data_IF_428444244806
#
_entry.id   IF_428444244806
#
_cell.length_a   1.000
_cell.length_b   1.000
_cell.length_c   1.000
_cell.angle_alpha   90.00
_cell.angle_beta   90.00
_cell.angle_gamma   90.00
#
_symmetry.space_group_name_H-M   'P 1'
#
loop_
_entity.id
_entity.type
_entity.pdbx_description
1 polymer ?
#
# COMPACT_ATOMS: atom_id res chain seq x y z
N UNK A 1 15.86 3.39 -9.21
CA UNK A 1 14.96 3.86 -8.64
C UNK A 1 15.26 3.48 -6.77
N UNK A 2 15.00 4.63 -6.46
CA UNK A 2 15.23 4.98 -5.07
C UNK A 2 14.29 4.18 -4.20
N UNK A 3 14.67 3.87 -3.16
CA UNK A 3 13.79 3.01 -2.28
C UNK A 3 12.79 3.70 -1.84
N UNK A 4 12.62 5.01 -1.93
CA UNK A 4 11.10 5.63 -1.74
C UNK A 4 9.67 5.36 -2.85
N UNK A 5 10.74 5.31 -3.84
CA UNK A 5 10.20 5.18 -5.13
C UNK A 5 9.44 4.06 -5.13
N UNK A 6 10.42 2.74 -4.90
CA UNK A 6 10.11 1.61 -5.14
C UNK A 6 8.98 1.26 -4.46
N UNK A 7 8.90 1.91 -2.69
CA UNK A 7 7.34 1.66 -2.15
C UNK A 7 6.67 2.30 -2.23
N UNK A 8 6.86 3.12 -2.80
CA UNK A 8 5.33 3.78 -3.83
C UNK A 8 4.54 3.05 -4.77
N UNK A 9 5.50 2.51 -5.45
CA UNK A 9 4.99 1.91 -6.32
C UNK A 9 4.58 0.70 -6.11
N UNK A 10 4.89 -0.16 -4.80
CA UNK A 10 4.63 -1.37 -4.47
C UNK A 10 3.18 -0.74 -3.63
N UNK A 11 3.05 0.02 -3.24
CA UNK A 11 2.18 0.37 -2.28
C UNK A 11 0.81 0.55 -3.55
N UNK A 12 1.15 1.68 -4.72
CA UNK A 12 0.22 1.50 -5.98
C UNK A 12 -0.34 0.56 -6.46
N UNK A 13 0.61 -0.74 -6.14
CA UNK A 13 -0.05 -1.96 -6.95
C UNK A 13 -1.01 -2.16 -5.87
N UNK A 14 -0.77 -2.72 -4.61
CA UNK A 14 -1.11 -2.83 -3.46
C UNK A 14 -2.91 -2.46 -4.03
N UNK A 15 -3.28 -1.21 -4.11
CA UNK A 15 -3.93 -0.16 -4.34
C UNK A 15 -5.10 -0.80 -5.39
N UNK A 16 -4.23 -1.24 -6.11
CA UNK A 16 -5.06 -1.42 -7.80
C UNK A 16 -5.63 -2.77 -7.20
N UNK A 17 -4.97 -3.94 -6.26
CA UNK A 17 -5.78 -5.19 -6.57
C UNK A 17 -6.50 -4.90 -5.57
N UNK A 18 -6.55 -4.16 -4.44
CA UNK A 18 -7.56 -3.99 -3.37
C UNK A 18 -8.67 -3.02 -4.37
N UNK A 19 -8.81 -2.25 -5.22
CA UNK A 19 -9.68 -2.03 -5.98
C UNK A 19 -10.19 -2.84 -7.04
N UNK A 20 -9.46 -3.82 -7.49
CA UNK A 20 -9.96 -4.64 -8.43
C UNK A 20 -11.02 -5.82 -7.87
N UNK A 21 -10.34 -5.92 -6.35
CA UNK A 21 -11.17 -7.22 -5.39
C UNK A 21 -12.77 -6.73 -5.53
N UNK A 22 -12.88 -5.71 -5.44
CA UNK A 22 -14.30 -4.84 -4.75
C UNK A 22 -14.66 -5.09 -6.24
N UNK A 23 -14.80 -4.91 -7.28
CA UNK A 23 -15.55 -5.56 -8.90
C UNK A 23 -15.15 -7.05 -9.05
N UNK A 24 -15.18 -7.82 -8.02
CA UNK A 24 -14.99 -9.08 -8.60
C UNK A 24 -15.67 -10.27 -7.85
N UNK A 25 -16.71 -11.00 -8.39
CA UNK A 25 -17.90 -11.91 -7.20
C UNK A 25 -17.14 -13.27 -7.10
N UNK A 26 -16.32 -13.49 -7.96
CA UNK A 26 -15.80 -14.66 -7.68
C UNK A 26 -14.83 -15.03 -6.53
N UNK A 27 -15.13 -16.03 -5.18
CA UNK A 27 -14.67 -15.64 -4.49
C UNK A 27 -13.03 -16.39 -4.31
N UNK A 28 -13.17 -17.16 -5.60
CA UNK A 28 -11.67 -18.18 -5.42
C UNK A 28 -10.48 -16.95 -6.36
N UNK A 29 -10.75 -15.59 -7.21
CA UNK A 29 -10.39 -15.19 -7.68
C UNK A 29 -9.70 -13.88 -6.96
N UNK A 30 -10.72 -13.34 -6.28
CA UNK A 30 -10.59 -12.36 -4.92
C UNK A 30 -10.12 -13.14 -4.28
N UNK A 31 -9.67 -13.84 -3.72
CA UNK A 31 -8.34 -14.48 -2.69
C UNK A 31 -7.34 -15.01 -3.67
N UNK A 32 -6.99 -15.04 -5.19
CA UNK A 32 -5.65 -15.02 -5.47
C UNK A 32 -5.64 -13.40 -5.11
N UNK A 33 -6.21 -12.55 -5.49
CA UNK A 33 -6.06 -10.91 -5.60
C UNK A 33 -5.36 -10.37 -3.57
N UNK A 34 -6.25 -11.05 -2.87
CA UNK A 34 -5.56 -10.69 -1.61
C UNK A 34 -4.35 -11.73 -1.00
N UNK A 35 -4.11 -12.62 -1.85
CA UNK A 35 -3.32 -13.29 -1.70
C UNK A 35 -1.72 -12.21 -2.24
N UNK A 36 -1.55 -12.39 -3.05
CA UNK A 36 -1.10 -11.13 -3.94
C UNK A 36 -0.77 -9.97 -2.66
N UNK A 37 -1.87 -9.03 -2.73
CA UNK A 37 -1.81 -7.81 -1.84
C UNK A 37 -0.53 -8.44 -0.88
N UNK A 38 -1.30 -9.35 -0.19
CA UNK A 38 -0.51 -9.78 0.94
C UNK A 38 1.16 -9.97 1.15
N UNK A 39 1.87 -10.40 -0.12
CA UNK A 39 2.86 -10.88 -0.22
C UNK A 39 3.95 -9.35 -0.40
N UNK A 40 2.93 -8.03 -1.15
CA UNK A 40 3.27 -6.90 -1.63
C UNK A 40 3.50 -6.28 -0.25
N UNK A 41 2.58 -6.40 0.48
CA UNK A 41 2.80 -5.79 2.07
C UNK A 41 3.60 -6.77 2.96
N UNK A 42 3.84 -7.79 2.63
CA UNK A 42 4.98 -8.11 3.33
C UNK A 42 6.47 -7.62 2.94
N UNK A 43 6.17 -7.61 1.52
CA UNK A 43 7.71 -6.73 1.50
C UNK A 43 8.13 -5.31 1.39
N UNK A 44 6.61 -4.55 1.36
CA UNK A 44 6.84 -3.25 1.94
C UNK A 44 6.91 -3.22 3.48
N UNK A 45 6.17 -3.67 4.39
CA UNK A 45 6.72 -3.91 5.72
C UNK A 45 8.56 -4.56 6.11
N UNK A 46 9.13 -5.09 5.06
CA UNK A 46 10.05 -6.03 5.51
C UNK A 46 11.35 -4.80 4.68
N UNK A 47 10.95 -3.43 4.06
CA UNK A 47 11.43 -2.29 3.52
C UNK A 47 11.17 -0.74 4.58
N UNK A 48 10.85 -1.51 5.84
CA UNK A 48 10.40 -0.68 6.60
C UNK A 48 9.14 0.80 6.39
N UNK A 49 8.81 0.16 5.42
CA UNK A 49 6.99 0.93 5.25
C UNK A 49 6.02 0.44 5.56
N UNK A 50 5.32 1.43 6.06
CA UNK A 50 3.49 1.21 6.55
C UNK A 50 2.69 2.38 5.95
N UNK A 51 1.32 1.68 5.09
CA UNK A 51 0.52 2.00 5.08
C UNK A 51 -0.27 3.12 6.32
N UNK A 52 -0.83 4.12 6.23
CA UNK A 52 -1.29 4.71 7.13
C UNK A 52 -2.30 6.09 6.58
N UNK A 53 -2.77 6.84 7.55
CA UNK A 53 -3.12 8.53 7.46
C UNK A 53 -2.78 9.29 8.21
N UNK A 54 -2.43 10.47 7.34
CA UNK A 54 -2.37 11.92 8.37
C UNK A 54 -3.16 12.86 7.91
N UNK A 55 -3.22 13.99 9.11
CA UNK A 55 -3.96 14.78 8.70
C UNK A 55 -2.75 15.88 8.21
N UNK A 56 -3.59 16.12 6.72
CA UNK A 56 -2.63 17.37 6.03
C UNK A 56 -3.10 18.72 5.47
N UNK A 57 -3.21 19.74 5.85
CA UNK A 57 -4.23 20.70 5.72
C UNK A 57 -5.76 20.54 6.15
N UNK A 58 -5.76 20.53 7.08
CA UNK A 58 -7.17 19.63 7.37
C UNK A 58 -7.92 18.72 7.17
N UNK A 59 -7.47 18.04 6.41
CA UNK A 59 -7.92 16.96 5.68
C UNK A 59 -6.87 15.53 6.02
N UNK A 60 -8.06 14.30 6.31
CA UNK A 60 -6.90 13.45 6.26
C UNK A 60 -6.86 12.19 5.10
N UNK A 61 -5.39 12.02 4.70
CA UNK A 61 -5.13 11.82 3.09
C UNK A 61 -4.38 10.13 3.67
N UNK A 62 -4.37 9.31 3.04
CA UNK A 62 -3.81 8.01 2.86
C UNK A 62 -1.94 8.77 2.39
N UNK A 63 -0.98 7.90 3.53
CA UNK A 63 0.07 8.06 3.42
C UNK A 63 1.00 6.90 3.39
N UNK A 64 2.16 6.95 3.18
CA UNK A 64 3.10 5.62 2.90
C UNK A 64 3.86 6.28 4.17
N UNK A 65 3.83 5.71 5.12
CA UNK A 65 5.50 5.85 6.78
C UNK A 65 6.20 5.56 6.25
N UNK A 66 7.64 5.76 6.37
CA UNK A 66 8.96 5.11 6.14
C UNK A 66 9.02 5.03 8.40
N UNK A 67 9.41 4.19 8.66
CA UNK A 67 8.82 3.70 10.30
C UNK A 67 10.42 4.19 10.79
N UNK A 68 11.50 3.86 9.68
CA UNK A 68 13.07 4.18 10.57
C UNK A 68 13.46 5.50 10.67
N UNK A 69 13.06 6.55 9.20
CA UNK A 69 13.13 7.64 9.17
C UNK A 69 12.10 8.79 9.76
N UNK A 70 10.98 8.28 10.22
CA UNK A 70 9.74 8.41 10.78
C UNK A 70 9.08 9.86 9.67
N UNK A 71 9.47 9.68 8.93
CA UNK A 71 8.49 10.55 7.59
C UNK A 71 7.24 9.88 6.92
N UNK A 72 6.42 10.44 6.10
CA UNK A 72 5.37 9.86 5.60
C UNK A 72 5.70 10.73 4.21
N UNK A 73 5.12 10.05 3.17
CA UNK A 73 5.11 10.38 1.81
C UNK A 73 3.24 10.70 1.36
N UNK A 74 2.90 11.62 0.55
CA UNK A 74 1.18 11.42 0.48
C UNK A 74 1.46 10.40 -0.34
N UNK A 75 -0.03 9.17 -0.66
CA UNK A 75 -0.24 8.75 -1.93
C UNK A 75 -1.08 9.32 -3.26
#
# INVERSE_FOLDING_TARGET
>A
MDKVDTAIFIETKIQKYVKDMNKIHDHSTVMKYMDKAARLYDILKDMGFEHGYREIKGKVAEVLIDTKENKFYKL
#
